data_IF_421485370297
#
_entry.id   IF_421485370297
#
_cell.length_a   1.000
_cell.length_b   1.000
_cell.length_c   1.000
_cell.angle_alpha   90.00
_cell.angle_beta   90.00
_cell.angle_gamma   90.00
#
_symmetry.space_group_name_H-M   'P 1'
#
loop_
_entity.id
_entity.type
_entity.pdbx_description
1 polymer ?
#
# COMPACT_ATOMS: atom_id res chain seq x y z
N UNK A 1 -10.82 -35.65 34.22
CA UNK A 1 -10.64 -34.41 33.41
C UNK A 1 -9.91 -34.05 32.25
N UNK A 2 -8.69 -34.96 32.31
CA UNK A 2 -7.82 -35.31 31.32
C UNK A 2 -7.99 -35.50 29.89
N UNK A 3 -8.88 -36.23 29.99
CA UNK A 3 -9.72 -37.12 28.46
C UNK A 3 -10.65 -35.76 27.55
N UNK A 4 -10.94 -34.98 28.21
CA UNK A 4 -11.90 -33.48 27.61
C UNK A 4 -10.22 -33.15 27.23
N UNK A 5 -9.32 -32.76 27.81
CA UNK A 5 -8.15 -31.97 27.35
C UNK A 5 -7.95 -32.90 26.25
N UNK A 6 -7.12 -33.79 25.93
CA UNK A 6 -6.88 -34.52 24.77
C UNK A 6 -7.84 -34.29 23.58
N UNK A 7 -9.40 -34.44 23.89
CA UNK A 7 -10.13 -33.81 22.71
C UNK A 7 -10.29 -32.68 22.49
N UNK A 8 -9.86 -32.08 23.70
CA UNK A 8 -10.01 -30.23 22.85
C UNK A 8 -8.46 -30.01 22.07
N UNK A 9 -7.39 -30.88 22.27
CA UNK A 9 -6.80 -30.44 21.51
C UNK A 9 -6.50 -31.16 20.27
N UNK A 10 -7.31 -32.46 20.13
CA UNK A 10 -7.46 -32.83 18.71
C UNK A 10 -8.12 -32.25 17.83
N UNK A 11 -9.58 -31.31 18.63
CA UNK A 11 -10.17 -30.88 17.79
C UNK A 11 -9.74 -29.50 17.47
N UNK A 12 -8.75 -28.67 17.74
CA UNK A 12 -8.21 -27.73 17.81
C UNK A 12 -7.15 -27.69 17.19
N UNK A 13 -6.30 -28.96 16.74
CA UNK A 13 -5.21 -29.26 15.95
C UNK A 13 -5.69 -29.73 14.39
N UNK A 14 -7.12 -30.11 14.67
CA UNK A 14 -7.57 -30.57 13.31
C UNK A 14 -8.15 -28.97 12.55
N UNK A 15 -8.75 -28.33 13.14
CA UNK A 15 -9.43 -27.10 13.24
C UNK A 15 -8.39 -25.85 12.77
N UNK A 16 -7.07 -26.40 13.59
CA UNK A 16 -5.98 -24.99 12.82
C UNK A 16 -5.53 -25.51 11.62
N UNK A 17 -4.82 -27.07 11.53
CA UNK A 17 -4.72 -27.26 10.33
C UNK A 17 -5.32 -27.08 8.69
N UNK A 18 -7.04 -27.42 9.40
CA UNK A 18 -7.80 -26.82 7.93
C UNK A 18 -8.19 -25.27 7.65
N UNK A 19 -7.83 -24.66 8.75
CA UNK A 19 -7.77 -22.99 8.70
C UNK A 19 -6.29 -22.64 8.03
N UNK A 20 -5.20 -23.25 8.43
CA UNK A 20 -3.91 -22.83 7.50
C UNK A 20 -3.96 -23.03 6.15
N UNK A 21 -4.66 -24.19 5.82
CA UNK A 21 -4.89 -24.98 4.80
C UNK A 21 -5.71 -24.17 3.61
N UNK A 22 -6.44 -23.68 4.53
CA UNK A 22 -7.53 -23.12 3.47
C UNK A 22 -7.26 -21.60 3.31
N UNK A 23 -6.53 -21.08 4.55
CA UNK A 23 -5.74 -20.13 4.26
C UNK A 23 -4.97 -19.61 3.46
N UNK A 24 -3.73 -21.00 3.32
CA UNK A 24 -2.57 -20.98 2.30
C UNK A 24 -3.18 -20.88 0.89
N UNK A 25 -4.64 -21.88 1.02
CA UNK A 25 -5.24 -22.11 -1.00
C UNK A 25 -5.64 -20.31 -1.27
N UNK A 26 -6.50 -19.72 -0.17
CA UNK A 26 -6.75 -18.42 -0.38
C UNK A 26 -5.80 -17.26 -0.84
N UNK A 27 -4.81 -17.33 -0.13
CA UNK A 27 -3.70 -16.74 -0.53
C UNK A 27 -3.00 -16.77 -1.37
N UNK A 28 -2.43 -18.21 -1.69
CA UNK A 28 -2.01 -18.46 -3.02
C UNK A 28 -2.86 -18.13 -4.36
N UNK A 29 -3.95 -18.05 -4.43
CA UNK A 29 -5.32 -17.76 -5.94
C UNK A 29 -4.89 -16.44 -5.80
N UNK A 30 -4.73 -15.49 -4.74
CA UNK A 30 -4.79 -14.12 -4.65
C UNK A 30 -3.57 -13.58 -4.95
N UNK A 31 -2.62 -14.15 -4.79
CA UNK A 31 -1.13 -14.08 -5.35
C UNK A 31 -0.71 -14.73 -6.32
N UNK A 32 -1.42 -16.00 -7.15
CA UNK A 32 -1.18 -15.87 -8.58
C UNK A 32 -1.97 -14.53 -9.63
N UNK A 33 -3.02 -14.15 -8.96
CA UNK A 33 -4.02 -13.36 -9.61
C UNK A 33 -3.47 -11.64 -9.86
N UNK A 34 -2.72 -11.95 -8.47
CA UNK A 34 -2.19 -10.14 -8.31
C UNK A 34 -0.81 -10.18 -9.14
N UNK A 35 0.29 -11.49 -9.28
CA UNK A 35 1.54 -11.83 -9.86
C UNK A 35 0.64 -11.91 -11.50
N UNK A 36 -0.31 -11.86 -12.09
CA UNK A 36 -0.54 -11.86 -13.04
C UNK A 36 -0.90 -10.34 -13.81
N UNK A 37 -1.43 -9.85 -12.83
CA UNK A 37 -1.95 -8.48 -12.35
C UNK A 37 -0.83 -7.21 -12.46
N UNK A 38 0.12 -7.51 -11.97
CA UNK A 38 1.68 -6.90 -12.06
C UNK A 38 2.66 -7.44 -13.24
N UNK A 39 2.22 -8.36 -13.74
CA UNK A 39 3.27 -8.81 -15.31
C UNK A 39 2.34 -8.10 -16.50
N UNK A 40 1.35 -7.53 -16.15
CA UNK A 40 0.85 -7.10 -17.36
C UNK A 40 1.28 -5.26 -16.99
N UNK A 41 1.52 -4.93 -15.84
CA UNK A 41 2.17 -3.71 -15.48
C UNK A 41 3.82 -3.57 -15.84
N UNK A 42 4.86 -5.03 -16.29
CA UNK A 42 6.36 -5.23 -16.91
C UNK A 42 6.13 -4.84 -17.62
N UNK A 43 7.31 -4.33 -18.22
CA UNK A 43 7.93 -3.82 -19.15
C UNK A 43 7.95 -1.77 -19.07
N UNK A 44 8.11 -1.41 -17.96
CA UNK A 44 7.61 -0.09 -17.58
C UNK A 44 8.69 0.42 -16.54
N UNK A 45 9.72 0.93 -17.16
CA UNK A 45 11.30 1.26 -16.24
C UNK A 45 12.08 -0.42 -16.28
N UNK A 46 12.43 -0.53 -15.27
CA UNK A 46 12.89 -1.78 -14.88
C UNK A 46 12.50 -2.59 -14.16
N UNK A 47 10.72 -2.68 -14.10
CA UNK A 47 10.03 -3.52 -13.82
C UNK A 47 9.85 -4.23 -14.74
N UNK A 48 10.21 -5.81 -13.93
CA UNK A 48 9.74 -7.07 -14.92
C UNK A 48 9.45 -8.12 -14.04
N UNK A 49 8.90 -9.27 -14.61
CA UNK A 49 8.58 -10.31 -13.64
C UNK A 49 9.50 -10.78 -12.55
N UNK A 50 10.35 -10.64 -12.66
CA UNK A 50 11.45 -10.70 -10.82
C UNK A 50 10.51 -9.48 -10.15
N UNK A 51 10.84 -8.31 -10.61
CA UNK A 51 9.80 -7.65 -9.66
C UNK A 51 8.30 -7.32 -9.21
N UNK A 52 7.95 -8.15 -10.36
CA UNK A 52 6.08 -8.61 -9.51
C UNK A 52 6.26 -9.53 -9.06
N UNK A 53 6.87 -10.61 -9.00
CA UNK A 53 7.32 -11.76 -7.96
C UNK A 53 7.71 -11.12 -6.80
N UNK A 54 8.56 -10.46 -6.36
CA UNK A 54 8.55 -9.56 -5.10
C UNK A 54 7.35 -8.23 -4.36
N UNK A 55 6.82 -7.99 -5.48
CA UNK A 55 5.61 -7.37 -4.83
C UNK A 55 4.80 -8.38 -4.53
N UNK A 56 4.26 -8.80 -4.99
CA UNK A 56 3.40 -9.92 -5.08
C UNK A 56 3.19 -10.78 -3.50
N UNK A 57 4.87 -11.60 -2.90
CA UNK A 57 5.50 -11.32 -2.00
C UNK A 57 5.61 -10.69 -0.50
N UNK A 58 5.75 -9.46 -1.26
CA UNK A 58 5.49 -8.33 -0.27
C UNK A 58 3.85 -7.87 0.65
N UNK A 59 3.31 -8.03 -0.33
CA UNK A 59 1.81 -8.22 -0.16
C UNK A 59 1.20 -9.18 0.41
N UNK A 60 2.07 -10.35 0.61
CA UNK A 60 0.94 -11.56 1.35
C UNK A 60 0.72 -10.92 2.65
N UNK A 61 1.20 -10.23 3.84
CA UNK A 61 1.16 -10.39 5.09
C UNK A 61 -0.37 -9.26 4.84
N UNK A 62 -0.57 -8.80 3.57
CA UNK A 62 -1.90 -7.90 3.75
C UNK A 62 -3.26 -8.77 3.44
N UNK A 63 -2.94 -10.09 2.27
CA UNK A 63 -3.68 -10.94 1.92
C UNK A 63 -4.18 -11.74 2.74
N UNK A 64 -3.10 -12.31 3.75
CA UNK A 64 -3.35 -13.25 4.70
C UNK A 64 -4.61 -12.25 6.24
N UNK A 65 -4.31 -11.43 6.55
CA UNK A 65 -5.48 -10.29 6.96
C UNK A 65 -6.65 -10.44 6.44
N UNK A 66 -6.85 -10.18 5.23
CA UNK A 66 -8.12 -9.57 4.17
C UNK A 66 -8.58 -11.28 3.98
N UNK A 67 -8.11 -12.51 4.07
CA UNK A 67 -8.72 -13.43 3.92
C UNK A 67 -8.75 -14.64 5.23
N UNK A 68 -8.53 -13.90 6.12
CA UNK A 68 -8.44 -14.93 7.24
C UNK A 68 -9.61 -15.16 8.12
N UNK A 69 -10.70 -13.89 7.82
CA UNK A 69 -11.96 -13.91 8.37
C UNK A 69 -12.96 -15.20 7.66
N UNK A 70 -12.53 -15.28 6.43
CA UNK A 70 -13.19 -16.65 5.50
C UNK A 70 -12.47 -17.66 5.85
N UNK A 71 -11.49 -17.51 5.50
CA UNK A 71 -10.45 -18.83 5.87
C UNK A 71 -11.00 -19.34 7.57
N UNK A 72 -10.80 -18.65 8.45
CA UNK A 72 -11.61 -19.09 9.55
C UNK A 72 -12.73 -19.67 9.52
N UNK A 73 -13.30 -18.84 8.91
CA UNK A 73 -15.12 -19.92 8.86
C UNK A 73 -15.02 -21.13 7.82
N UNK A 74 -14.72 -20.92 7.23
CA UNK A 74 -14.32 -22.39 5.68
C UNK A 74 -13.87 -22.95 6.60
N UNK A 75 -12.49 -22.88 7.14
CA UNK A 75 -11.90 -23.98 7.76
C UNK A 75 -12.30 -24.52 8.58
N UNK A 76 -12.84 -24.02 10.11
CA UNK A 76 -13.76 -24.76 11.30
C UNK A 76 -15.02 -25.26 10.53
N UNK A 77 -15.37 -24.75 9.44
CA UNK A 77 -16.75 -25.52 8.63
C UNK A 77 -16.10 -27.15 7.93
N UNK A 78 -14.92 -27.46 7.41
CA UNK A 78 -14.69 -28.17 6.36
C UNK A 78 -14.01 -29.17 7.93
N UNK A 79 -13.10 -28.37 8.52
CA UNK A 79 -12.55 -29.41 9.48
C UNK A 79 -13.83 -30.13 10.34
N UNK A 80 -14.59 -29.13 11.14
CA UNK A 80 -15.86 -30.14 11.72
C UNK A 80 -16.81 -31.16 10.83
N UNK A 81 -16.81 -30.68 9.27
CA UNK A 81 -17.85 -31.43 8.67
C UNK A 81 -16.54 -32.64 8.26
N UNK A 82 -14.98 -33.02 8.23
CA UNK A 82 -14.44 -34.12 8.19
C UNK A 82 -14.40 -35.04 9.85
N UNK A 83 -14.49 -34.24 10.61
CA UNK A 83 -14.46 -35.19 11.61
C UNK A 83 -15.99 -35.50 11.98
N UNK A 84 -17.31 -34.82 11.30
CA UNK A 84 -18.44 -35.53 10.96
C UNK A 84 -18.77 -36.48 10.39
N UNK A 85 -17.98 -36.35 8.71
CA UNK A 85 -17.74 -37.72 8.24
C UNK A 85 -17.32 -38.64 8.97
N UNK A 86 -16.10 -39.00 9.25
CA UNK A 86 -15.21 -40.31 9.96
C UNK A 86 -16.02 -40.22 11.13
N UNK A 87 -17.04 -40.17 11.59
CA UNK A 87 -18.29 -39.89 12.72
C UNK A 87 -17.66 -40.18 13.70
N UNK A 88 -16.06 -39.03 14.11
CA UNK A 88 -15.72 -38.80 15.47
C UNK A 88 -16.22 -37.89 16.49
N UNK A 89 -17.12 -36.71 15.89
CA UNK A 89 -17.91 -36.30 16.54
C UNK A 89 -19.22 -37.01 17.48
N UNK A 90 -19.59 -37.95 16.90
CA UNK A 90 -20.69 -38.45 17.67
C UNK A 90 -19.86 -39.93 18.56
N UNK A 91 -18.97 -40.00 18.08
CA UNK A 91 -18.56 -40.73 19.00
C UNK A 91 -17.60 -39.83 20.37
N UNK A 92 -17.24 -38.69 20.52
CA UNK A 92 -16.83 -37.55 21.40
C UNK A 92 -18.38 -37.53 21.87
N UNK A 93 -19.17 -37.21 21.37
CA UNK A 93 -20.63 -37.05 22.26
C UNK A 93 -20.70 -37.92 22.84
N UNK A 94 -20.84 -39.32 22.33
CA UNK A 94 -21.17 -40.60 22.82
C UNK A 94 -20.28 -40.96 24.38
N UNK A 95 -19.52 -40.08 24.24
CA UNK A 95 -18.34 -40.19 25.59
C UNK A 95 -18.33 -38.97 26.28
N UNK A 96 -19.08 -38.35 26.40
CA UNK A 96 -19.70 -37.38 26.95
C UNK A 96 -19.43 -35.78 26.80
N UNK A 97 -18.96 -35.71 25.17
CA UNK A 97 -18.25 -34.58 25.02
C UNK A 97 -19.37 -33.79 24.13
N UNK A 98 -19.65 -32.63 24.92
CA UNK A 98 -20.70 -31.66 24.41
C UNK A 98 -20.74 -30.88 23.20
N UNK A 99 -21.71 -30.78 22.44
CA UNK A 99 -21.87 -29.51 21.27
C UNK A 99 -21.40 -28.49 21.88
N UNK A 100 -21.45 -27.82 23.14
CA UNK A 100 -20.70 -26.55 23.56
C UNK A 100 -19.42 -26.87 23.77
N UNK A 101 -18.63 -28.26 24.37
CA UNK A 101 -17.35 -28.55 24.27
C UNK A 101 -16.42 -28.32 23.37
N UNK A 102 -17.09 -28.91 22.21
CA UNK A 102 -17.01 -28.61 20.57
C UNK A 102 -16.59 -27.28 20.16
N UNK A 103 -17.63 -26.32 20.31
CA UNK A 103 -17.60 -24.49 20.31
C UNK A 103 -16.77 -24.43 20.98
N UNK A 104 -16.49 -24.66 22.29
CA UNK A 104 -15.34 -23.78 22.96
C UNK A 104 -14.34 -24.48 22.19
N UNK A 105 -13.61 -25.36 22.32
CA UNK A 105 -12.57 -26.10 21.40
C UNK A 105 -11.91 -25.07 20.15
N UNK A 106 -13.14 -25.09 19.28
CA UNK A 106 -13.10 -24.14 17.95
C UNK A 106 -12.34 -23.09 17.93
N UNK A 107 -13.32 -22.46 19.47
CA UNK A 107 -13.02 -21.10 19.85
C UNK A 107 -11.58 -20.54 20.23
N UNK A 108 -11.14 -21.93 21.07
CA UNK A 108 -9.48 -21.61 21.87
C UNK A 108 -8.81 -21.37 20.68
N UNK A 109 -9.45 -22.39 19.72
CA UNK A 109 -7.99 -22.06 18.21
C UNK A 109 -8.15 -21.04 17.37
N UNK A 110 -9.54 -20.72 17.14
CA UNK A 110 -9.16 -18.98 16.62
C UNK A 110 -9.03 -17.74 17.37
N UNK A 111 -9.24 -17.87 18.58
CA UNK A 111 -8.69 -17.03 19.63
C UNK A 111 -7.65 -16.42 19.04
N UNK A 112 -6.63 -17.39 19.39
CA UNK A 112 -5.37 -16.96 19.21
C UNK A 112 -4.92 -16.56 17.72
N UNK A 113 -5.52 -16.95 16.58
CA UNK A 113 -4.96 -17.20 15.53
C UNK A 113 -5.88 -15.43 14.86
N UNK A 114 -6.81 -14.85 15.47
CA UNK A 114 -7.44 -13.75 15.68
C UNK A 114 -7.05 -12.76 15.83
N UNK A 115 -6.10 -12.81 17.70
CA UNK A 115 -5.31 -11.91 17.86
C UNK A 115 -4.05 -11.80 16.80
N UNK A 116 -2.89 -13.05 16.14
CA UNK A 116 -1.77 -13.16 15.46
C UNK A 116 -2.29 -12.60 14.05
N UNK A 117 -3.36 -12.45 13.82
CA UNK A 117 -3.53 -11.90 12.51
C UNK A 117 -3.75 -10.42 13.03
N UNK A 118 -4.49 -10.27 13.43
CA UNK A 118 -4.54 -8.50 14.12
C UNK A 118 -3.44 -7.94 14.19
N UNK A 119 -1.99 -8.23 14.80
CA UNK A 119 -0.88 -7.53 15.03
C UNK A 119 0.11 -7.93 13.57
N UNK A 120 -0.43 -9.20 13.01
CA UNK A 120 0.24 -9.07 11.62
C UNK A 120 -0.56 -7.93 10.70
N UNK A 121 -1.71 -7.32 10.59
CA UNK A 121 -2.44 -6.34 10.46
C UNK A 121 -1.75 -5.00 10.73
N UNK A 122 -1.38 -5.10 11.95
CA UNK A 122 -1.02 -3.31 12.71
C UNK A 122 0.25 -3.30 12.10
N UNK A 123 0.78 -4.03 12.05
CA UNK A 123 2.76 -4.18 12.22
C UNK A 123 3.54 -4.65 11.12
N UNK A 124 3.03 -5.85 10.37
CA UNK A 124 3.63 -6.45 9.03
C UNK A 124 2.93 -6.06 7.98
N UNK A 125 1.54 -6.17 8.00
CA UNK A 125 1.30 -5.81 6.68
C UNK A 125 0.97 -4.47 6.46
N UNK A 126 0.85 -3.26 6.35
CA UNK A 126 1.48 -1.71 6.46
C UNK A 126 2.63 -1.73 5.99
N UNK A 127 3.99 -2.14 6.52
CA UNK A 127 5.18 -1.97 6.04
C UNK A 127 5.25 -2.95 5.16
N UNK A 128 4.51 -4.24 4.81
CA UNK A 128 4.81 -4.92 3.77
C UNK A 128 4.48 -4.50 2.42
N UNK A 129 3.50 -3.52 2.10
CA UNK A 129 2.70 -2.85 1.08
C UNK A 129 3.17 -1.97 0.79
N UNK A 130 3.82 -1.15 2.08
CA UNK A 130 4.34 0.36 1.31
C UNK A 130 5.46 -0.08 0.78
N UNK A 131 6.49 -1.34 1.50
CA UNK A 131 7.67 -1.22 0.66
C UNK A 131 7.30 -2.16 -0.76
N UNK A 132 6.34 -2.84 -0.73
CA UNK A 132 5.75 -2.91 -2.31
C UNK A 132 5.33 -2.15 -3.05
N UNK A 133 4.88 -1.21 -3.24
CA UNK A 133 4.38 0.12 -3.89
C UNK A 133 5.63 0.79 -3.72
N UNK A 134 6.46 1.44 -3.12
CA UNK A 134 8.06 2.13 -2.87
C UNK A 134 8.82 1.41 -4.21
N UNK A 135 8.56 -0.57 -4.26
CA UNK A 135 9.59 -1.10 -4.83
C UNK A 135 8.82 -0.74 -6.20
N UNK A 136 7.55 -0.92 -6.82
CA UNK A 136 7.34 -0.73 -7.38
C UNK A 136 7.22 0.21 -8.60
N UNK A 137 7.60 1.43 -7.48
CA UNK A 137 7.21 2.77 -8.64
C UNK A 137 8.75 3.16 -8.56
N UNK A 138 9.86 2.34 -7.54
CA UNK A 138 10.97 2.70 -8.00
C UNK A 138 11.43 2.07 -9.00
N UNK A 139 11.45 1.30 -9.58
CA UNK A 139 11.24 -0.03 -10.65
C UNK A 139 10.77 0.94 -11.71
N UNK A 140 9.57 1.17 -11.62
CA UNK A 140 8.79 1.55 -13.32
C UNK A 140 9.01 3.05 -13.70
N UNK A 141 9.56 4.13 -12.41
CA UNK A 141 9.88 5.39 -12.71
C UNK A 141 11.31 5.80 -12.55
N UNK A 142 11.94 5.13 -12.02
CA UNK A 142 13.20 4.98 -12.15
C UNK A 142 14.11 6.29 -10.44
N UNK A 143 13.08 5.39 -9.56
CA UNK A 143 13.40 5.64 -7.92
C UNK A 143 12.82 7.42 -7.83
N UNK A 144 11.86 7.81 -8.55
CA UNK A 144 11.25 9.08 -8.28
C UNK A 144 9.63 8.67 -7.58
N UNK A 145 9.90 8.73 -6.27
CA UNK A 145 8.67 8.44 -6.12
C UNK A 145 7.49 9.50 -6.18
N UNK A 146 8.00 10.79 -7.08
CA UNK A 146 6.93 11.54 -7.34
C UNK A 146 6.45 11.73 -8.55
N UNK A 147 6.81 10.82 -9.50
CA UNK A 147 6.56 10.80 -10.84
C UNK A 147 5.11 10.14 -10.63
N UNK A 148 3.56 10.79 -10.67
CA UNK A 148 2.44 10.63 -10.75
C UNK A 148 2.10 10.97 -12.29
N UNK A 149 1.89 10.22 -13.55
CA UNK A 149 1.42 10.79 -14.96
C UNK A 149 0.47 12.18 -14.45
N UNK A 150 -0.02 12.46 -13.62
CA UNK A 150 -1.43 13.39 -12.89
C UNK A 150 -0.22 15.02 -13.05
N UNK A 151 0.72 14.74 -12.37
CA UNK A 151 1.63 15.86 -11.91
C UNK A 151 1.63 16.12 -10.31
N UNK A 152 2.12 16.76 -9.53
CA UNK A 152 2.49 16.72 -8.81
C UNK A 152 1.66 18.35 -7.55
N UNK A 153 1.18 18.61 -6.72
CA UNK A 153 1.12 19.70 -6.16
C UNK A 153 1.82 20.29 -4.73
N UNK A 154 2.64 20.43 -4.69
CA UNK A 154 3.37 21.37 -3.66
C UNK A 154 3.30 22.31 -2.64
N UNK A 155 2.66 22.58 -1.56
CA UNK A 155 3.03 23.53 -1.16
C UNK A 155 4.20 24.50 -0.36
N UNK A 156 4.44 25.48 -0.60
CA UNK A 156 6.14 26.16 0.22
C UNK A 156 5.67 27.58 0.76
N UNK A 157 5.48 27.12 2.17
CA UNK A 157 4.88 28.76 2.71
C UNK A 157 3.58 28.83 2.67
N UNK A 158 3.33 30.37 1.78
CA UNK A 158 2.25 30.98 1.14
C UNK A 158 2.07 30.28 -0.34
N UNK A 159 2.84 29.85 -1.25
CA UNK A 159 2.72 29.74 -2.20
C UNK A 159 2.71 28.27 -2.68
N UNK A 160 1.68 27.98 -3.78
CA UNK A 160 1.65 26.57 -4.22
C UNK A 160 2.22 26.64 -5.79
N UNK A 161 2.59 25.48 -5.45
CA UNK A 161 3.15 24.97 -7.08
C UNK A 161 3.01 23.87 -7.75
N UNK A 162 2.95 23.26 -8.88
CA UNK A 162 2.16 22.48 -9.77
C UNK A 162 3.38 21.77 -10.37
N UNK A 163 3.79 20.58 -10.05
CA UNK A 163 4.95 19.97 -11.00
C UNK A 163 4.33 19.07 -12.53
N UNK A 164 4.66 19.70 -13.68
CA UNK A 164 4.12 18.55 -14.37
C UNK A 164 4.39 17.05 -14.21
N UNK A 165 6.21 16.96 -14.33
CA UNK A 165 6.85 16.09 -14.33
C UNK A 165 7.94 16.19 -13.96
N UNK A 166 8.42 14.89 -13.12
CA UNK A 166 9.73 14.90 -12.65
C UNK A 166 10.46 14.00 -13.62
N UNK A 167 11.67 14.51 -14.09
CA UNK A 167 12.72 14.08 -15.13
C UNK A 167 13.93 12.97 -14.23
N UNK A 168 13.74 13.45 -12.58
CA UNK A 168 15.02 12.89 -12.12
C UNK A 168 15.59 13.79 -10.70
N UNK A 169 16.12 13.43 -9.95
CA UNK A 169 16.09 13.60 -8.59
C UNK A 169 16.59 15.15 -8.90
N UNK A 170 17.05 15.95 -10.19
CA UNK A 170 17.51 17.52 -9.80
C UNK A 170 17.19 18.20 -11.27
N UNK A 171 16.19 17.57 -11.50
CA UNK A 171 15.68 18.10 -12.95
C UNK A 171 13.80 17.61 -12.96
N UNK A 172 13.15 19.33 -13.31
CA UNK A 172 11.53 18.99 -13.15
C UNK A 172 11.04 19.58 -14.42
N UNK A 173 10.05 19.04 -14.64
CA UNK A 173 9.31 19.56 -16.02
C UNK A 173 8.48 19.92 -16.09
N UNK A 174 8.01 21.43 -16.49
CA UNK A 174 6.74 21.93 -16.51
C UNK A 174 6.56 22.33 -14.96
N UNK A 175 7.11 23.45 -14.16
CA UNK A 175 6.65 23.93 -12.76
C UNK A 175 6.40 25.31 -12.88
N UNK A 176 4.30 25.18 -12.32
CA UNK A 176 3.82 26.52 -12.31
C UNK A 176 3.67 27.10 -10.53
N UNK A 177 4.60 28.21 -10.06
CA UNK A 177 4.11 28.99 -9.06
C UNK A 177 3.13 29.88 -8.96
N UNK A 178 2.24 29.29 -8.10
CA UNK A 178 1.18 30.54 -7.90
C UNK A 178 1.82 30.97 -6.36
N UNK A 179 1.53 32.45 -6.49
CA UNK A 179 1.86 33.17 -5.14
C UNK A 179 0.94 33.81 -5.00
N UNK A 180 0.65 33.52 -3.57
CA UNK A 180 -0.54 33.70 -2.38
C UNK A 180 -0.18 35.06 -1.40
N UNK A 181 -0.80 36.12 -1.11
CA UNK A 181 -0.55 37.20 -0.34
C UNK A 181 -0.99 36.24 1.32
N UNK A 182 -0.35 36.71 2.39
CA UNK A 182 -1.10 36.17 3.92
C UNK A 182 -3.29 36.17 3.71
N UNK A 183 -3.57 37.23 3.04
CA UNK A 183 -5.15 37.58 2.74
C UNK A 183 -5.40 36.25 1.72
N UNK A 184 -4.65 35.72 1.42
CA UNK A 184 -4.84 34.84 0.31
C UNK A 184 -5.63 34.84 -0.94
N UNK A 185 -4.89 35.68 -1.53
CA UNK A 185 -5.25 36.51 -3.09
C UNK A 185 -4.48 36.20 -3.57
N UNK A 186 -3.87 35.46 -4.77
CA UNK A 186 -3.06 35.46 -5.86
C UNK A 186 -2.36 36.66 -6.13
N UNK A 187 -1.28 36.36 -6.16
CA UNK A 187 -0.49 37.96 -6.70
C UNK A 187 0.57 37.73 -8.01
N UNK A 188 0.84 36.60 -8.39
CA UNK A 188 1.63 36.41 -9.51
C UNK A 188 1.82 34.71 -9.83
N UNK A 189 1.29 34.12 -11.08
CA UNK A 189 1.49 32.83 -11.47
C UNK A 189 2.73 33.43 -12.50
N UNK A 190 3.75 32.24 -12.30
CA UNK A 190 5.06 32.05 -12.78
C UNK A 190 5.50 30.32 -13.28
N UNK A 191 5.13 30.50 -14.45
CA UNK A 191 5.36 29.27 -15.30
C UNK A 191 7.01 29.23 -15.56
N UNK A 192 7.41 27.55 -15.56
CA UNK A 192 8.83 27.32 -15.89
C UNK A 192 8.77 25.97 -17.05
N UNK A 193 9.47 26.26 -17.76
CA UNK A 193 9.07 24.97 -19.20
C UNK A 193 9.93 24.03 -18.30
N UNK A 194 11.33 24.24 -17.57
CA UNK A 194 11.96 22.93 -16.97
C UNK A 194 12.83 23.63 -15.81
N UNK A 195 12.91 23.37 -14.76
CA UNK A 195 13.38 23.58 -13.19
C UNK A 195 14.81 22.52 -13.10
N UNK A 196 15.92 23.01 -13.13
CA UNK A 196 17.18 22.14 -12.27
C UNK A 196 17.69 22.58 -10.82
N UNK A 197 18.00 21.85 -10.26
CA UNK A 197 18.19 21.90 -9.06
C UNK A 197 20.04 22.52 -8.84
N UNK A 198 20.20 23.84 -8.32
CA UNK A 198 21.39 23.98 -8.32
C UNK A 198 22.05 23.59 -6.66
N UNK A 199 22.86 22.36 -6.79
CA UNK A 199 23.32 21.82 -5.23
C UNK A 199 24.62 22.95 -4.68
N UNK A 200 25.15 23.72 -5.82
CA UNK A 200 25.89 24.64 -4.89
C UNK A 200 25.14 25.44 -4.24
N UNK A 201 23.96 26.48 -4.90
CA UNK A 201 23.22 27.73 -4.40
C UNK A 201 22.34 27.07 -3.85
N UNK A 202 21.77 25.53 -3.90
CA UNK A 202 20.99 25.33 -3.46
C UNK A 202 19.48 26.01 -3.53
N UNK A 203 19.05 26.37 -5.08
CA UNK A 203 17.91 26.65 -5.66
C UNK A 203 17.92 26.20 -6.75
N UNK A 204 16.88 26.50 -7.18
CA UNK A 204 15.84 25.93 -8.35
C UNK A 204 16.40 26.99 -10.07
N UNK A 205 17.33 26.21 -10.86
CA UNK A 205 16.98 27.12 -11.70
C UNK A 205 15.90 27.18 -12.40
N UNK A 206 15.47 28.23 -12.83
CA UNK A 206 14.05 28.03 -14.35
C UNK A 206 14.84 28.44 -15.94
N UNK A 207 14.14 27.38 -16.20
CA UNK A 207 14.67 27.82 -17.93
C UNK A 207 13.09 28.09 -18.30
N UNK A 208 13.00 29.20 -19.33
CA UNK A 208 11.90 30.03 -20.08
C UNK A 208 10.96 29.88 -19.09
N UNK A 209 10.78 31.33 -18.46
CA UNK A 209 10.16 31.67 -17.65
C UNK A 209 8.87 32.89 -17.78
N UNK A 210 7.77 32.34 -18.31
CA UNK A 210 6.46 33.19 -18.07
C UNK A 210 5.88 33.69 -16.87
N UNK A 211 5.74 34.73 -16.62
CA UNK A 211 5.46 35.43 -15.36
C UNK A 211 3.92 36.36 -15.48
N UNK A 212 2.87 35.92 -14.80
CA UNK A 212 2.19 37.02 -14.90
C UNK A 212 1.80 37.70 -13.39
N UNK A 213 1.92 38.97 -13.62
CA UNK A 213 1.82 40.08 -12.14
C UNK A 213 0.01 40.43 -11.99
N UNK A 214 -0.61 39.63 -10.93
CA UNK A 214 -1.70 39.86 -10.64
C UNK A 214 -2.10 40.97 -9.69
N UNK A 215 -0.76 41.40 -8.95
CA UNK A 215 -0.84 42.54 -7.69
C UNK A 215 -1.69 43.58 -7.64
N UNK A 216 -1.75 44.40 -9.07
CA UNK A 216 -2.56 45.49 -9.34
C UNK A 216 -4.16 44.49 -9.77
N UNK A 217 -5.17 44.85 -9.33
CA UNK A 217 -6.42 44.45 -9.53
C UNK A 217 -7.34 45.00 -10.86
N UNK A 218 -6.72 46.06 -11.52
CA UNK A 218 -6.84 46.47 -12.81
C UNK A 218 -6.14 46.16 -13.55
N UNK A 219 -4.92 45.99 -13.59
CA UNK A 219 -4.03 45.80 -14.69
C UNK A 219 -3.13 44.25 -14.24
N UNK A 220 -3.18 43.53 -15.69
CA UNK A 220 -2.17 42.65 -15.23
C UNK A 220 -1.17 42.83 -16.26
N UNK A 221 0.13 42.15 -15.72
CA UNK A 221 1.45 42.45 -16.83
C UNK A 221 1.88 41.14 -17.30
N UNK A 222 2.18 40.82 -18.00
CA UNK A 222 3.20 40.14 -18.43
C UNK A 222 4.49 40.14 -18.54
N UNK A 223 5.51 39.12 -18.01
CA UNK A 223 6.74 39.16 -18.59
C UNK A 223 7.82 37.80 -18.90
N UNK A 224 8.58 37.54 -20.09
CA UNK A 224 9.15 36.40 -20.20
C UNK A 224 10.50 36.42 -20.32
N UNK A 225 11.21 35.37 -19.29
CA UNK A 225 12.53 35.81 -18.63
C UNK A 225 12.97 34.02 -19.28
N UNK A 226 14.36 33.83 -19.76
CA UNK A 226 15.28 33.00 -20.16
C UNK A 226 15.77 32.50 -18.72
N UNK A 227 15.75 33.05 -18.10
CA UNK A 227 15.58 32.25 -16.59
C UNK A 227 15.52 33.01 -15.62
N UNK A 228 15.14 31.96 -14.32
CA UNK A 228 14.71 32.71 -13.16
C UNK A 228 15.21 31.64 -12.24
N UNK A 229 15.61 32.20 -11.40
CA UNK A 229 15.56 31.15 -9.66
C UNK A 229 14.25 30.97 -9.05
N UNK A 230 13.67 30.10 -8.13
CA UNK A 230 13.08 29.58 -7.38
C UNK A 230 14.16 29.27 -5.98
N UNK A 231 13.53 29.57 -5.04
CA UNK A 231 14.20 29.58 -3.61
C UNK A 231 13.19 28.79 -3.01
N UNK A 232 12.94 27.20 -2.54
CA UNK A 232 12.38 26.61 -1.80
C UNK A 232 12.58 25.83 -0.84
N UNK A 233 12.12 25.50 0.13
CA UNK A 233 12.42 24.06 1.13
C UNK A 233 12.24 23.10 0.48
N UNK A 234 10.99 22.69 -0.32
CA UNK A 234 11.24 21.04 -0.84
C UNK A 234 12.69 21.10 -1.56
N UNK A 235 13.44 19.90 -1.12
CA UNK A 235 14.28 19.36 -1.57
C UNK A 235 14.19 17.94 -1.74
#
# INVERSE_FOLDING_TARGET
MQAFGVLDRYIGKTIFNTIMMTLFMLVSLSGIIKFVDQLKKSGQGSYDALGAGLYTILSVPKDIQIFFPMAALLGALLGLGMLAQRSELVVMQASGFTRLQVALAVMKTAIPLVLLTMAIGEWVAPQGEQMARNYRAQQMYGGSLLSTQQGLWAKDGHNFVYIERVKGNDELGGVSIYAFNPERRLQSVRYAASAKFDSENKVWRLSQVDESDLTDPKQVTGSQMVSGTWKTNLT
#
